data_IF_491320180083
#
_entry.id   IF_491320180083
#
_cell.length_a   1.000
_cell.length_b   1.000
_cell.length_c   1.000
_cell.angle_alpha   90.00
_cell.angle_beta   90.00
_cell.angle_gamma   90.00
#
_symmetry.space_group_name_H-M   'P 1'
#
loop_
_entity.id
_entity.type
_entity.pdbx_description
1 polymer ?
#
# COMPACT_ATOMS: atom_id res chain seq x y z
N UNK A 1 8.43 -27.63 -1.60
CA UNK A 1 7.89 -26.24 -0.87
C UNK A 1 7.33 -27.02 0.28
N UNK A 2 6.74 -26.52 1.69
CA UNK A 2 5.83 -27.45 2.29
C UNK A 2 4.16 -26.55 2.51
N UNK A 3 3.31 -27.97 2.51
CA UNK A 3 1.92 -27.34 2.60
C UNK A 3 1.70 -25.57 3.28
N UNK A 4 2.31 -25.40 4.18
CA UNK A 4 2.37 -24.29 4.68
C UNK A 4 3.13 -23.32 4.08
N UNK A 5 4.04 -22.84 3.66
CA UNK A 5 4.98 -22.44 2.38
C UNK A 5 3.72 -22.10 1.42
N UNK A 6 2.60 -22.86 0.79
CA UNK A 6 2.14 -23.14 -0.27
C UNK A 6 0.73 -21.93 0.13
N UNK A 7 0.26 -22.57 1.73
CA UNK A 7 -0.66 -21.57 1.99
C UNK A 7 -0.49 -20.14 1.92
N UNK A 8 0.91 -19.71 2.91
CA UNK A 8 1.61 -18.80 2.53
C UNK A 8 1.67 -17.83 1.21
N UNK A 9 1.83 -18.27 0.21
CA UNK A 9 1.94 -17.90 -0.78
C UNK A 9 0.55 -17.29 -1.63
N UNK A 10 -0.26 -18.16 -1.54
CA UNK A 10 -1.60 -18.04 -1.64
C UNK A 10 -2.17 -16.70 -1.28
N UNK A 11 -2.24 -16.47 0.40
CA UNK A 11 -2.94 -15.69 0.92
C UNK A 11 -2.09 -14.41 0.95
N UNK A 12 -0.48 -14.37 0.50
CA UNK A 12 0.15 -13.15 0.32
C UNK A 12 -0.24 -12.85 -1.15
N UNK A 13 -0.43 -13.46 -2.05
CA UNK A 13 -1.22 -12.99 -3.21
C UNK A 13 -2.43 -12.69 -3.69
N UNK A 14 -3.26 -12.91 -2.68
CA UNK A 14 -4.63 -12.67 -2.82
C UNK A 14 -4.22 -10.88 -1.58
N UNK A 15 -3.70 -10.97 -0.67
CA UNK A 15 -3.94 -9.98 0.15
C UNK A 15 -3.34 -8.57 -0.95
N UNK A 16 -1.98 -9.35 -2.00
CA UNK A 16 -1.35 -8.34 -2.53
C UNK A 16 -2.32 -7.65 -3.81
N UNK A 17 -3.30 -8.60 -4.53
CA UNK A 17 -3.99 -8.08 -5.63
C UNK A 17 -5.15 -7.05 -5.03
N UNK A 18 -5.53 -8.14 -3.98
CA UNK A 18 -7.03 -6.70 -3.06
C UNK A 18 -6.50 -5.54 -2.23
N UNK A 19 -5.41 -5.98 -1.85
CA UNK A 19 -4.72 -4.21 -0.93
C UNK A 19 -4.37 -3.17 -2.31
N UNK A 20 -3.97 -3.65 -3.69
CA UNK A 20 -3.48 -3.26 -4.73
C UNK A 20 -4.40 -2.31 -5.46
N UNK A 21 -5.70 -3.09 -6.05
CA UNK A 21 -6.76 -3.11 -6.31
C UNK A 21 -7.74 -1.80 -5.73
N UNK A 22 -8.13 -1.98 -4.47
CA UNK A 22 -8.60 -0.73 -3.47
C UNK A 22 -7.68 0.35 -3.72
N UNK A 23 -5.91 0.25 -3.48
CA UNK A 23 -5.74 1.67 -3.69
C UNK A 23 -5.93 2.12 -4.90
N UNK A 24 -5.81 1.34 -6.38
CA UNK A 24 -6.38 1.81 -7.58
C UNK A 24 -7.35 2.70 -7.83
N UNK A 25 -8.51 2.20 -6.99
CA UNK A 25 -10.09 1.79 -7.02
C UNK A 25 -10.52 3.58 -6.19
N UNK A 26 -9.68 4.12 -5.59
CA UNK A 26 -9.15 4.90 -4.85
C UNK A 26 -8.92 6.24 -5.57
N UNK A 27 -7.80 5.91 -6.48
CA UNK A 27 -7.10 7.10 -6.99
C UNK A 27 -7.62 7.88 -8.21
N UNK A 28 -9.00 7.24 -8.78
CA UNK A 28 -10.44 7.38 -9.81
C UNK A 28 -11.12 8.14 -8.89
N UNK A 29 -11.76 7.53 -7.53
CA UNK A 29 -12.84 8.04 -7.03
C UNK A 29 -12.49 9.21 -6.11
N UNK A 30 -11.04 9.52 -5.61
CA UNK A 30 -10.60 11.18 -5.27
C UNK A 30 -11.03 12.48 -5.86
N UNK A 31 -11.27 12.24 -7.43
CA UNK A 31 -11.79 13.02 -8.25
C UNK A 31 -10.62 14.34 -8.02
N UNK A 32 -10.49 15.00 -8.54
CA UNK A 32 -9.51 16.69 -8.27
C UNK A 32 -9.45 16.82 -7.20
N UNK A 33 -8.27 16.10 -6.39
CA UNK A 33 -7.97 16.20 -4.98
C UNK A 33 -7.62 17.94 -4.82
N UNK A 34 -7.88 18.28 -4.09
CA UNK A 34 -6.92 20.01 -3.49
C UNK A 34 -5.67 19.95 -3.67
N UNK A 35 -5.02 21.16 -3.94
CA UNK A 35 -3.50 21.19 -4.12
C UNK A 35 -3.37 21.42 -3.20
N UNK A 36 -1.90 21.13 -2.63
CA UNK A 36 -1.22 21.16 -1.68
C UNK A 36 -0.68 22.72 -2.10
N UNK A 37 -1.72 23.19 -1.13
CA UNK A 37 -1.75 24.86 -0.19
C UNK A 37 -2.75 25.44 -0.70
N UNK A 38 -3.78 24.67 -1.17
CA UNK A 38 -5.22 25.00 -0.68
C UNK A 38 -5.63 25.27 0.73
N UNK A 39 -6.67 26.03 1.01
CA UNK A 39 -6.83 25.94 2.39
C UNK A 39 -7.83 24.86 3.17
N UNK A 40 -8.48 25.09 4.49
CA UNK A 40 -9.19 24.27 5.30
C UNK A 40 -10.57 24.39 4.51
N UNK A 41 -10.89 25.52 3.78
CA UNK A 41 -12.46 25.54 3.38
C UNK A 41 -12.27 25.01 1.92
N UNK A 42 -11.07 24.79 1.05
CA UNK A 42 -11.41 24.04 0.14
C UNK A 42 -11.17 22.34 0.60
N UNK A 43 -10.62 21.87 1.23
CA UNK A 43 -10.61 20.73 1.80
C UNK A 43 -11.72 20.14 1.99
N UNK A 44 -12.70 20.88 2.93
CA UNK A 44 -13.82 20.51 3.56
C UNK A 44 -15.12 20.18 2.28
N UNK A 45 -15.10 21.28 1.60
CA UNK A 45 -15.48 21.67 0.34
C UNK A 45 -15.35 20.26 -0.47
N UNK A 46 -14.49 19.79 -0.81
CA UNK A 46 -13.93 18.59 -1.58
C UNK A 46 -14.36 17.40 -0.68
N UNK A 47 -14.09 17.05 0.69
CA UNK A 47 -14.31 15.76 1.37
C UNK A 47 -15.13 15.52 1.62
N UNK A 48 -16.27 16.54 2.33
CA UNK A 48 -17.73 16.75 2.99
C UNK A 48 -18.94 15.84 2.12
N UNK A 49 -18.80 16.46 0.52
CA UNK A 49 -19.89 16.22 -0.46
C UNK A 49 -20.16 14.27 -0.55
N UNK A 50 -21.10 13.59 -0.05
CA UNK A 50 -21.58 12.34 -0.69
C UNK A 50 -20.44 11.31 0.47
N UNK A 51 -20.09 11.46 1.85
CA UNK A 51 -19.44 10.61 2.89
C UNK A 51 -18.30 10.25 2.09
N UNK A 52 -17.85 11.26 0.85
CA UNK A 52 -15.96 10.82 0.01
C UNK A 52 -15.12 10.61 1.07
N UNK A 53 -14.68 11.66 1.96
CA UNK A 53 -13.41 11.10 2.74
C UNK A 53 -13.66 9.73 3.77
N UNK A 54 -14.91 9.61 3.99
CA UNK A 54 -14.96 8.31 5.00
C UNK A 54 -14.60 7.08 3.76
N UNK A 55 -15.62 7.28 2.43
CA UNK A 55 -15.21 6.04 2.06
C UNK A 55 -13.68 5.96 1.88
N UNK A 56 -13.03 7.19 1.68
CA UNK A 56 -11.94 7.09 0.66
C UNK A 56 -10.89 6.75 1.89
N UNK A 57 -11.13 7.29 3.08
CA UNK A 57 -10.39 7.12 4.51
C UNK A 57 -10.55 5.25 5.14
N UNK A 58 -11.34 4.87 4.74
CA UNK A 58 -11.46 3.61 5.39
C UNK A 58 -11.19 2.59 4.06
N UNK A 59 -11.36 2.64 2.64
CA UNK A 59 -10.64 2.03 1.96
C UNK A 59 -9.25 2.36 1.66
N UNK A 60 -8.50 3.02 2.08
CA UNK A 60 -6.71 3.73 2.17
C UNK A 60 -6.37 2.75 3.33
N UNK A 61 -7.61 2.60 4.36
CA UNK A 61 -6.58 1.82 5.94
C UNK A 61 -7.04 0.48 5.55
N UNK A 62 -7.78 -0.23 4.62
CA UNK A 62 -7.89 -1.89 4.72
C UNK A 62 -6.67 -1.74 3.46
N UNK A 63 -7.31 -1.25 1.96
CA UNK A 63 -5.88 -1.07 1.19
C UNK A 63 -4.24 -1.42 1.84
N UNK A 64 -4.07 -0.63 2.71
CA UNK A 64 -2.50 -0.60 3.54
C UNK A 64 -3.09 -2.03 4.80
N UNK A 65 -4.06 -2.22 5.14
CA UNK A 65 -3.66 -3.42 5.99
C UNK A 65 -3.27 -4.74 5.19
N UNK A 66 -4.38 -4.74 3.79
CA UNK A 66 -4.16 -5.55 3.11
C UNK A 66 -2.47 -5.65 2.33
N UNK A 67 -1.90 -4.64 2.24
CA UNK A 67 -0.56 -4.55 1.79
C UNK A 67 0.65 -4.91 2.71
N UNK A 68 -0.04 -4.34 4.31
CA UNK A 68 0.87 -5.05 5.68
C UNK A 68 1.07 -6.44 5.35
N UNK A 69 -0.41 -7.17 5.87
CA UNK A 69 -0.77 -8.68 5.55
C UNK A 69 0.34 -9.44 4.32
N UNK A 70 0.61 -9.06 2.92
CA UNK A 70 0.84 -9.22 2.04
C UNK A 70 2.75 -9.39 2.10
N UNK A 71 3.17 -8.50 3.16
CA UNK A 71 4.40 -8.22 3.19
C UNK A 71 5.51 -8.98 4.33
N UNK A 72 4.13 -9.29 5.43
CA UNK A 72 4.14 -10.23 6.04
C UNK A 72 4.40 -11.58 5.96
N UNK A 73 3.51 -11.89 4.93
CA UNK A 73 3.18 -13.22 4.40
C UNK A 73 4.83 -13.08 3.39
N UNK A 74 4.93 -12.47 3.49
CA UNK A 74 6.08 -12.67 2.14
C UNK A 74 7.63 -12.50 3.06
N UNK A 75 7.66 -12.17 4.26
CA UNK A 75 8.76 -12.29 5.01
C UNK A 75 8.82 -13.55 5.66
N UNK A 76 7.38 -13.77 6.36
CA UNK A 76 7.38 -15.51 6.44
C UNK A 76 8.06 -16.61 5.38
N UNK A 77 7.43 -16.52 4.43
CA UNK A 77 7.92 -17.48 2.83
C UNK A 77 9.32 -16.87 2.63
N UNK A 78 10.03 -15.87 3.22
CA UNK A 78 11.17 -16.06 3.05
C UNK A 78 12.11 -16.45 3.71
N UNK A 79 11.90 -16.19 5.21
CA UNK A 79 12.08 -16.65 6.20
C UNK A 79 12.18 -18.42 6.58
N UNK A 80 11.41 -18.87 6.17
CA UNK A 80 11.39 -20.34 5.88
C UNK A 80 12.26 -21.10 5.11
N UNK A 81 12.38 -20.30 3.68
CA UNK A 81 13.06 -20.41 2.69
C UNK A 81 14.78 -20.76 2.88
N UNK A 82 15.10 -19.46 3.99
CA UNK A 82 16.42 -18.90 4.25
C UNK A 82 16.42 -20.00 5.74
N UNK A 83 15.64 -20.61 6.39
CA UNK A 83 15.50 -21.28 7.75
C UNK A 83 16.12 -20.40 8.61
N UNK A 84 15.83 -19.05 8.57
CA UNK A 84 16.05 -18.35 9.45
C UNK A 84 15.63 -16.86 9.26
N UNK A 85 15.41 -15.84 9.89
CA UNK A 85 14.98 -14.65 9.82
C UNK A 85 16.05 -13.61 9.42
N UNK A 86 15.98 -13.57 8.33
CA UNK A 86 17.26 -12.46 7.80
C UNK A 86 17.20 -11.05 8.32
N UNK A 87 18.36 -10.28 7.82
CA UNK A 87 18.09 -9.07 8.33
C UNK A 87 17.02 -7.98 7.20
N UNK A 88 16.96 -8.20 6.14
CA UNK A 88 16.09 -7.99 5.22
C UNK A 88 14.81 -8.89 5.11
N UNK A 89 14.28 -9.54 6.18
CA UNK A 89 13.30 -9.77 6.36
C UNK A 89 12.67 -8.80 7.39
N UNK A 90 13.80 -8.32 8.24
CA UNK A 90 13.53 -8.00 9.49
C UNK A 90 13.38 -6.55 8.92
N UNK A 91 14.33 -5.56 8.30
CA UNK A 91 13.74 -4.50 7.36
C UNK A 91 12.83 -4.03 6.77
N UNK A 92 12.09 -5.13 6.02
CA UNK A 92 10.85 -5.25 5.14
C UNK A 92 10.10 -5.67 6.08
N UNK A 93 9.51 -5.74 7.09
CA UNK A 93 8.58 -6.03 7.69
C UNK A 93 8.50 -5.10 8.90
N UNK A 94 9.60 -4.39 9.57
CA UNK A 94 9.32 -3.52 10.02
C UNK A 94 8.73 -1.73 9.52
N UNK A 95 9.87 -1.69 8.19
CA UNK A 95 9.67 -0.42 7.08
C UNK A 95 8.25 -0.93 7.89
N UNK A 96 7.33 -1.77 7.00
CA UNK A 96 6.11 -1.68 6.42
C UNK A 96 5.12 -1.62 7.39
N UNK A 97 5.23 -1.85 8.68
CA UNK A 97 4.45 -1.58 9.58
C UNK A 97 4.42 0.06 10.04
N UNK A 98 5.46 0.17 10.53
CA UNK A 98 5.91 1.97 10.38
C UNK A 98 4.79 3.07 8.73
N UNK A 99 5.36 2.25 7.77
CA UNK A 99 4.08 2.82 6.83
C UNK A 99 2.84 2.75 6.93
N UNK A 100 2.41 1.47 7.04
CA UNK A 100 0.98 0.96 7.29
C UNK A 100 0.15 2.05 8.59
N UNK A 101 1.17 2.21 9.83
CA UNK A 101 0.61 3.25 10.81
C UNK A 101 0.52 4.54 10.45
N UNK A 102 1.12 5.24 9.84
CA UNK A 102 1.19 6.39 9.20
C UNK A 102 0.59 6.56 8.05
N UNK A 103 0.13 5.06 7.28
CA UNK A 103 -0.85 5.59 6.23
C UNK A 103 -2.47 5.25 6.86
N UNK A 104 -2.80 4.86 7.69
CA UNK A 104 -3.60 4.45 8.97
C UNK A 104 -4.11 5.99 9.45
N UNK A 105 -3.08 6.59 10.58
CA UNK A 105 -3.24 7.83 11.11
C UNK A 105 -3.36 8.77 10.65
N UNK A 106 -2.96 8.59 9.07
CA UNK A 106 -3.34 9.94 8.33
C UNK A 106 -4.72 10.12 7.73
N UNK A 107 -5.44 9.38 7.03
CA UNK A 107 -6.66 9.01 6.88
C UNK A 107 -7.68 9.04 8.14
N UNK A 108 -6.99 8.91 9.36
CA UNK A 108 -7.65 8.65 10.20
C UNK A 108 -8.12 10.20 10.64
N UNK A 109 -7.12 10.96 11.27
CA UNK A 109 -7.20 12.65 11.06
C UNK A 109 -8.13 12.92 10.20
N UNK A 110 -7.58 12.90 8.52
CA UNK A 110 -8.76 13.46 8.26
C UNK A 110 -10.29 13.09 8.34
N UNK A 111 -10.54 11.90 8.41
CA UNK A 111 -12.04 11.68 8.71
C UNK A 111 -12.58 12.37 9.82
N UNK A 112 -11.48 12.33 11.39
CA UNK A 112 -11.77 13.14 12.36
C UNK A 112 -12.59 14.56 12.15
N UNK A 113 -11.48 15.36 10.98
CA UNK A 113 -12.29 16.40 10.32
C UNK A 113 -13.48 16.75 9.77
N UNK A 114 -13.61 15.93 9.02
CA UNK A 114 -15.02 15.78 7.99
C UNK A 114 -16.38 15.24 9.57
N UNK A 115 -15.97 14.43 10.73
CA UNK A 115 -17.47 14.10 11.75
C UNK A 115 -17.40 14.91 12.20
N UNK A 116 -16.49 16.20 12.67
CA UNK A 116 -16.70 17.05 13.36
C UNK A 116 -17.59 17.95 12.30
N UNK A 117 -16.43 18.72 11.55
CA UNK A 117 -17.52 19.42 10.35
C UNK A 117 -19.19 18.93 10.55
N UNK A 118 -19.52 18.18 10.19
CA UNK A 118 -20.96 16.91 9.81
C UNK A 118 -21.63 17.02 11.08
N UNK A 119 -20.96 16.94 11.97
CA UNK A 119 -21.85 17.09 13.57
C UNK A 119 -21.57 18.17 14.47
N UNK A 120 -20.83 19.43 14.00
CA UNK A 120 -21.12 20.68 14.70
C UNK A 120 -20.68 21.66 13.40
N UNK A 121 -21.95 22.30 12.89
CA UNK A 121 -21.90 23.35 11.99
C UNK A 121 -21.38 24.20 11.99
N UNK A 122 -20.88 25.00 13.04
CA UNK A 122 -19.69 25.92 13.14
C UNK A 122 -18.30 25.79 12.97
N UNK A 123 -18.00 24.38 12.97
CA UNK A 123 -16.51 24.00 12.89
C UNK A 123 -16.32 23.86 11.48
N UNK A 124 -15.17 24.64 10.94
CA UNK A 124 -15.00 24.89 9.79
C UNK A 124 -15.10 25.78 9.10
N UNK A 125 -15.89 27.15 9.90
CA UNK A 125 -16.21 28.62 9.50
C UNK A 125 -15.67 29.57 9.98
N UNK A 126 -14.98 29.14 11.23
CA UNK A 126 -13.66 30.14 11.47
C UNK A 126 -12.31 30.14 10.97
N UNK A 127 -11.80 31.47 10.71
CA UNK A 127 -10.37 31.56 10.64
C UNK A 127 -9.14 30.26 10.97
N UNK A 128 -9.26 30.72 12.62
CA UNK A 128 -8.40 29.55 13.73
C UNK A 128 -8.96 27.78 13.30
N UNK A 129 -9.93 27.64 12.98
CA UNK A 129 -10.46 26.16 12.25
C UNK A 129 -9.79 25.56 11.18
N UNK A 130 -10.08 26.67 9.97
CA UNK A 130 -9.55 26.51 8.55
C UNK A 130 -8.26 26.76 8.38
N UNK A 131 -7.05 27.50 9.38
CA UNK A 131 -5.75 27.17 10.03
C UNK A 131 -5.52 25.97 10.16
N UNK A 132 -6.32 25.48 11.08
CA UNK A 132 -6.40 24.29 11.54
C UNK A 132 -5.93 22.85 10.98
N UNK A 133 -7.22 22.71 10.05
CA UNK A 133 -7.51 22.03 9.26
C UNK A 133 -6.16 22.29 7.91
N UNK A 134 -5.93 23.24 7.61
CA UNK A 134 -4.91 23.21 6.62
C UNK A 134 -3.86 22.90 7.00
N UNK A 135 -3.03 23.14 8.19
CA UNK A 135 -1.98 22.59 9.08
C UNK A 135 -2.01 21.13 9.23
N UNK A 136 -3.14 20.62 9.62
CA UNK A 136 -2.54 19.08 10.06
C UNK A 136 -3.07 18.34 8.42
N UNK A 137 -3.37 18.97 7.38
CA UNK A 137 -3.89 18.24 6.27
C UNK A 137 -2.89 17.97 5.67
N UNK A 138 -1.85 19.39 5.63
CA UNK A 138 -0.38 19.50 5.17
C UNK A 138 0.44 18.26 5.94
N UNK A 139 0.49 18.50 7.29
CA UNK A 139 0.97 17.50 8.09
C UNK A 139 0.89 16.26 7.48
N UNK A 140 -0.68 15.38 6.95
CA UNK A 140 -0.52 14.33 7.32
C UNK A 140 -0.31 13.73 5.39
N UNK A 141 -0.37 15.22 4.49
CA UNK A 141 0.71 14.74 3.25
C UNK A 141 1.99 14.51 3.60
N UNK A 142 2.73 15.38 4.15
CA UNK A 142 4.04 15.31 4.63
C UNK A 142 4.68 14.26 5.13
N UNK A 143 3.45 13.67 6.02
CA UNK A 143 4.00 12.24 7.03
C UNK A 143 3.57 11.11 6.06
N UNK A 144 2.81 10.94 4.89
CA UNK A 144 2.23 9.97 4.17
C UNK A 144 3.32 9.96 3.00
N UNK A 145 4.18 10.74 2.50
CA UNK A 145 5.04 11.09 1.40
C UNK A 145 6.45 11.14 2.02
N UNK A 146 6.68 11.08 3.23
CA UNK A 146 8.40 10.63 4.22
C UNK A 146 7.86 9.18 4.13
N UNK A 147 6.93 8.51 4.31
CA UNK A 147 6.70 7.20 4.40
C UNK A 147 7.02 6.33 3.48
N UNK A 148 7.19 6.82 1.80
CA UNK A 148 7.74 6.90 0.60
C UNK A 148 9.05 5.98 1.19
N UNK A 149 10.50 6.87 1.85
CA UNK A 149 10.84 6.64 1.50
C UNK A 149 11.39 5.36 2.73
N UNK A 150 10.52 4.89 3.79
CA UNK A 150 10.57 3.43 4.12
C UNK A 150 10.46 2.34 3.53
N UNK A 151 8.81 2.73 2.69
CA UNK A 151 8.42 1.88 1.64
C UNK A 151 9.22 1.77 0.34
N UNK A 152 10.20 2.50 -0.15
CA UNK A 152 12.08 1.98 -0.74
C UNK A 152 12.69 1.11 0.24
N UNK A 153 12.78 1.51 1.42
CA UNK A 153 13.62 0.32 1.62
C UNK A 153 12.76 -1.25 2.09
N UNK A 154 11.60 -0.88 2.26
CA UNK A 154 10.99 -2.38 2.21
C UNK A 154 11.17 -3.08 0.42
N UNK A 155 11.17 -1.68 -0.37
CA UNK A 155 11.31 -2.57 -2.17
C UNK A 155 12.73 -3.19 -2.30
N UNK A 156 13.57 -2.65 -1.49
CA UNK A 156 15.19 -2.22 -1.21
C UNK A 156 15.66 -3.84 -0.52
N UNK A 157 14.83 -4.15 0.82
CA UNK A 157 14.58 -5.63 1.34
C UNK A 157 14.34 -6.76 0.56
N UNK A 158 13.24 -6.57 -0.11
CA UNK A 158 12.61 -7.34 -1.13
C UNK A 158 13.82 -8.01 -2.26
N UNK A 159 14.10 -6.73 -2.73
CA UNK A 159 15.34 -7.21 -4.30
C UNK A 159 16.50 -8.13 -3.10
N UNK A 160 16.75 -7.57 -1.93
CA UNK A 160 18.33 -8.04 -1.11
C UNK A 160 17.94 -9.83 -0.93
N UNK A 161 16.78 -9.93 -0.26
CA UNK A 161 15.77 -11.32 -0.18
C UNK A 161 16.11 -12.07 -0.91
N UNK A 162 14.63 -11.72 -2.46
CA UNK A 162 15.19 -12.59 -3.67
C UNK A 162 15.87 -12.44 -4.42
N UNK A 163 17.34 -11.91 -4.09
CA UNK A 163 18.05 -12.04 -4.93
C UNK A 163 19.72 -13.36 -3.83
N UNK A 164 19.39 -13.29 -3.08
CA UNK A 164 19.76 -14.94 -2.08
C UNK A 164 18.58 -15.97 -2.11
N UNK A 165 17.29 -15.46 -1.88
CA UNK A 165 16.33 -16.58 -1.48
C UNK A 165 14.82 -16.59 -2.87
N UNK A 166 15.37 -16.82 -3.96
CA UNK A 166 14.81 -16.16 -5.22
C UNK A 166 12.87 -16.55 -5.05
N UNK A 167 12.04 -16.30 -4.88
CA UNK A 167 10.23 -16.52 -4.59
C UNK A 167 9.83 -15.91 -5.73
N UNK A 168 10.38 -14.73 -6.17
CA UNK A 168 9.97 -14.37 -7.58
C UNK A 168 11.03 -14.31 -8.85
N UNK A 169 10.15 -14.55 -9.87
CA UNK A 169 11.38 -14.61 -11.29
C UNK A 169 12.53 -13.43 -11.29
N UNK A 170 13.45 -13.55 -11.77
CA UNK A 170 14.54 -12.80 -12.00
C UNK A 170 14.49 -11.08 -12.03
N UNK A 171 13.17 -11.05 -13.20
CA UNK A 171 12.80 -9.74 -13.55
C UNK A 171 12.17 -8.91 -12.46
N UNK A 172 11.09 -9.69 -11.97
CA UNK A 172 10.51 -8.94 -11.37
C UNK A 172 11.24 -8.60 -9.82
N UNK A 173 11.71 -9.83 -9.25
CA UNK A 173 12.36 -9.71 -8.25
C UNK A 173 14.00 -8.95 -8.15
N UNK A 174 14.71 -8.92 -9.15
CA UNK A 174 15.50 -8.09 -9.05
C UNK A 174 15.10 -6.48 -9.49
N UNK A 175 15.08 -6.78 -11.41
CA UNK A 175 14.19 -5.10 -12.03
C UNK A 175 13.75 -4.49 -11.41
N UNK A 176 12.43 -5.27 -10.80
CA UNK A 176 11.01 -4.84 -10.67
C UNK A 176 11.31 -3.98 -9.31
N UNK A 177 11.77 -5.01 -8.45
CA UNK A 177 11.85 -4.34 -6.88
C UNK A 177 12.97 -3.17 -7.00
N UNK A 178 13.89 -2.82 -8.03
CA UNK A 178 14.99 -2.26 -8.10
C UNK A 178 13.69 -0.89 -8.47
N UNK A 179 12.90 -1.12 -9.46
CA UNK A 179 12.47 0.30 -10.46
C UNK A 179 11.46 0.25 -9.42
N UNK A 180 10.70 0.06 -8.50
CA UNK A 180 10.02 -0.25 -7.32
C UNK A 180 10.58 0.93 -6.43
N UNK A 181 11.49 0.44 -6.08
CA UNK A 181 12.46 1.53 -4.75
C UNK A 181 12.61 2.85 -5.65
N UNK A 182 13.29 2.76 -6.82
CA UNK A 182 13.46 4.20 -7.01
C UNK A 182 12.34 5.28 -7.48
N UNK A 183 11.53 3.86 -8.04
CA UNK A 183 9.68 4.70 -8.12
C UNK A 183 9.30 5.90 -6.53
N UNK A 184 9.25 5.31 -5.83
CA UNK A 184 9.30 5.56 -4.36
C UNK A 184 9.68 6.81 -4.05
N UNK A 185 11.48 6.67 -4.42
CA UNK A 185 12.04 7.83 -3.92
C UNK A 185 11.94 8.82 -4.59
N UNK A 186 11.36 8.46 -6.05
CA UNK A 186 10.78 9.90 -6.66
C UNK A 186 9.59 10.34 -6.87
N UNK A 187 8.83 9.53 -6.23
CA UNK A 187 7.28 9.86 -5.43
C UNK A 187 7.65 10.89 -4.09
N UNK A 188 8.73 10.40 -3.20
CA UNK A 188 8.81 11.17 -2.65
C UNK A 188 9.45 12.54 -3.02
N UNK A 189 10.09 12.03 -3.66
CA UNK A 189 10.50 13.68 -4.18
C UNK A 189 9.60 15.05 -4.69
N UNK A 190 8.32 14.73 -4.72
CA UNK A 190 7.35 15.12 -5.31
C UNK A 190 6.96 16.71 -3.84
N UNK A 191 7.42 15.95 -3.03
CA UNK A 191 7.35 17.18 -1.52
C UNK A 191 7.97 18.23 -1.97
N UNK A 192 9.06 18.15 -2.51
CA UNK A 192 9.78 19.42 -2.97
C UNK A 192 9.38 20.13 -3.85
N UNK A 193 8.37 19.90 -4.68
CA UNK A 193 8.00 20.72 -5.96
C UNK A 193 5.89 21.13 -5.83
N UNK A 194 6.19 22.63 -5.75
CA UNK A 194 4.87 23.33 -5.42
C UNK A 194 3.79 23.63 -6.47
N UNK A 195 4.57 23.07 -7.42
CA UNK A 195 3.31 22.93 -8.67
C UNK A 195 3.84 22.16 -10.07
N UNK A 196 3.05 22.14 -11.00
CA UNK A 196 3.65 21.50 -12.60
C UNK A 196 3.10 19.88 -11.57
N UNK A 197 4.15 19.37 -13.13
CA UNK A 197 3.97 17.86 -12.93
C UNK A 197 4.22 16.71 -12.30
N UNK A 198 5.40 17.63 -11.42
CA UNK A 198 6.36 16.89 -10.64
C UNK A 198 5.30 17.04 -8.71
N UNK A 199 3.77 17.97 -8.84
CA UNK A 199 3.30 18.05 -7.90
C UNK A 199 2.74 16.88 -7.16
N UNK A 200 2.59 16.89 -5.84
CA UNK A 200 1.70 16.01 -5.52
C UNK A 200 0.64 16.04 -5.81
N UNK A 201 -0.67 15.06 -5.90
CA UNK A 201 -1.52 14.98 -6.64
C UNK A 201 -1.55 15.49 -8.17
N UNK A 202 -0.51 15.58 -9.29
CA UNK A 202 -0.25 15.61 -10.31
C UNK A 202 -0.50 14.38 -10.76
N UNK A 203 -0.87 14.01 -12.34
CA UNK A 203 -0.89 12.39 -12.98
C UNK A 203 0.43 12.43 -13.07
N UNK A 204 1.29 12.85 -13.36
CA UNK A 204 2.72 12.09 -12.86
C UNK A 204 2.71 11.45 -11.69
N UNK A 205 2.59 12.19 -10.16
CA UNK A 205 2.96 11.63 -9.48
C UNK A 205 1.43 10.90 -9.00
N UNK A 206 0.76 10.45 -9.26
CA UNK A 206 -0.34 9.50 -9.47
C UNK A 206 -0.08 8.21 -10.88
N UNK A 207 0.82 8.09 -11.96
CA UNK A 207 1.69 7.48 -12.67
C UNK A 207 2.90 6.75 -12.04
N UNK A 208 3.00 7.09 -11.01
CA UNK A 208 4.66 6.55 -10.10
C UNK A 208 3.91 5.54 -9.17
N UNK A 209 2.55 6.03 -8.52
CA UNK A 209 2.03 5.03 -7.75
C UNK A 209 1.06 4.36 -8.46
N UNK A 210 0.66 4.05 -9.93
CA UNK A 210 0.36 2.91 -10.67
C UNK A 210 1.63 2.21 -10.93
N UNK A 211 2.92 2.36 -11.24
CA UNK A 211 4.05 1.42 -11.46
C UNK A 211 4.07 0.45 -9.95
N UNK A 212 3.87 1.17 -9.07
CA UNK A 212 4.20 0.41 -7.74
C UNK A 212 3.34 -0.40 -7.57
N UNK A 213 1.82 -0.41 -7.68
CA UNK A 213 0.83 -1.11 -7.69
C UNK A 213 0.83 -2.26 -8.74
N UNK A 214 1.01 -1.83 -9.94
CA UNK A 214 1.20 -2.86 -11.04
C UNK A 214 2.11 -3.76 -10.92
N UNK A 215 3.12 -3.46 -9.87
CA UNK A 215 4.35 -4.53 -9.73
C UNK A 215 3.68 -5.53 -8.57
N UNK A 216 2.87 -4.69 -7.52
CA UNK A 216 2.50 -5.65 -6.19
C UNK A 216 1.11 -6.77 -7.23
N UNK A 217 0.87 -6.01 -7.77
CA UNK A 217 -0.50 -7.02 -9.05
C UNK A 217 0.28 -8.13 -9.15
N UNK A 218 1.41 -8.09 -10.00
CA UNK A 218 2.47 -9.05 -10.81
C UNK A 218 2.74 -9.86 -9.75
N UNK A 219 3.11 -9.27 -8.74
CA UNK A 219 3.85 -10.36 -7.12
C UNK A 219 2.86 -10.94 -7.29
N UNK A 220 1.91 -10.38 -6.70
CA UNK A 220 0.40 -11.19 -6.04
C UNK A 220 0.18 -12.39 -6.88
N UNK A 221 0.12 -12.21 -8.73
CA UNK A 221 -0.68 -13.11 -9.37
C UNK A 221 0.11 -14.15 -9.33
N UNK A 222 1.73 -13.70 -9.42
CA UNK A 222 2.75 -14.86 -9.32
C UNK A 222 2.44 -16.09 -8.27
N UNK A 223 2.15 -15.43 -7.08
CA UNK A 223 2.23 -16.00 -5.85
C UNK A 223 0.93 -17.29 -5.86
N UNK A 224 -0.20 -16.39 -6.44
CA UNK A 224 -1.56 -17.13 -6.59
C UNK A 224 -1.24 -18.29 -7.65
N UNK A 225 -0.21 -17.99 -9.09
CA UNK A 225 -0.30 -19.27 -9.89
C UNK A 225 0.29 -20.23 -9.33
N UNK A 226 1.28 -20.03 -8.57
CA UNK A 226 2.35 -21.14 -7.93
C UNK A 226 1.64 -21.62 -7.22
N UNK A 227 1.19 -20.75 -6.30
CA UNK A 227 -0.39 -21.70 -5.39
C UNK A 227 -1.26 -22.90 -6.08
N UNK A 228 -2.08 -22.28 -7.37
CA UNK A 228 -2.77 -23.35 -7.77
C UNK A 228 -1.98 -24.45 -8.64
N UNK A 229 -0.92 -24.62 -9.04
CA UNK A 229 -0.40 -25.34 -9.80
C UNK A 229 0.60 -26.22 -9.12
N UNK A 230 0.27 -26.43 -7.87
CA UNK A 230 0.55 -27.44 -6.59
C UNK A 230 -0.43 -27.47 -5.83
N UNK A 231 -1.79 -27.85 -6.33
CA UNK A 231 -3.29 -28.17 -5.56
C UNK A 231 -2.39 -29.87 -5.52
N UNK A 232 -3.11 -30.05 -4.71
CA UNK A 232 -3.07 -31.74 -4.32
C UNK A 232 -4.09 -32.25 -5.62
N UNK A 233 -3.06 -33.29 -6.34
CA UNK A 233 -4.17 -34.25 -7.35
C UNK A 233 -4.71 -35.01 -6.33
N UNK A 234 -6.10 -35.01 -6.39
CA UNK A 234 -6.81 -35.63 -5.72
C UNK A 234 -6.27 -36.89 -5.83
N UNK A 235 -6.44 -38.03 -5.19
CA UNK A 235 -6.08 -39.34 -4.91
C UNK A 235 -6.77 -40.38 -5.47
N UNK A 236 -6.51 -40.03 -6.95
CA UNK A 236 -7.20 -41.24 -7.92
C UNK A 236 -6.37 -42.57 -7.86
N UNK A 237 -6.76 -43.15 -6.59
CA UNK A 237 -6.40 -44.65 -6.59
C UNK A 237 -6.48 -45.08 -5.38
N UNK A 238 -8.03 -45.23 -4.47
CA UNK A 238 -7.95 -46.00 -3.51
C UNK A 238 -8.88 -46.97 -3.96
N UNK A 239 -8.93 -47.54 -5.31
CA UNK A 239 -9.46 -48.88 -5.55
C UNK A 239 -9.80 -49.46 -4.25
N UNK A 240 -10.44 -49.36 -3.64
CA UNK A 240 -11.89 -50.48 -3.25
C UNK A 240 -11.47 -51.90 -3.90
N UNK A 241 -10.65 -53.16 -4.09
CA UNK A 241 -11.03 -54.39 -3.87
C UNK A 241 -12.02 -54.40 -3.22
N UNK A 242 -13.29 -54.39 -3.48
CA UNK A 242 -14.34 -55.29 -3.11
C UNK A 242 -13.88 -57.06 -2.99
N UNK A 243 -14.51 -57.74 -1.85
CA UNK A 243 -13.70 -59.22 -2.08
C UNK A 243 -14.98 -60.07 -2.58
#
# INVERSE_FOLDING_TARGET
MSSTEHTCLRWAGMSAVAGALVQLAQSPAAGAYPHNGSDGAAFLAWGLPGRRMEILGIGWAVGWGLLLQFMILLGVAYTRRAGRTTAAVKVMTYNMICVTTVQVIAPALDIAFIHMARHHPGFGTGQAERDLITLLWGACNILATLSMFQLSLVWVAVFAANHRWPLLPPVLGRWGTAGVAVLCVAAAGSLFVPSGPWAPGSLFAVALWFGVYAWIIAAGVIFLRRAGLHAPRPDSGTRQSVP
#
